data_IF_999725958588
#
_entry.id   IF_999725958588
#
_cell.length_a   1.000
_cell.length_b   1.000
_cell.length_c   1.000
_cell.angle_alpha   90.00
_cell.angle_beta   90.00
_cell.angle_gamma   90.00
#
_symmetry.space_group_name_H-M   'P 1'
#
loop_
_entity.id
_entity.type
_entity.pdbx_description
1 polymer ?
#
# COMPACT_ATOMS: atom_id res chain seq x y z
N UNK A 1 -16.41 -8.43 15.46
CA UNK A 1 -15.48 -8.26 13.79
C UNK A 1 -15.45 -6.51 13.94
N UNK A 2 -14.72 -6.07 14.22
CA UNK A 2 -14.31 -4.63 13.71
C UNK A 2 -14.27 -4.14 12.05
N UNK A 3 -16.14 -3.90 11.50
CA UNK A 3 -16.59 -3.58 10.44
C UNK A 3 -15.90 -2.45 9.67
N UNK A 4 -15.17 -2.36 8.77
CA UNK A 4 -14.02 -1.56 7.70
C UNK A 4 -15.19 -0.73 7.47
N UNK A 5 -14.73 0.74 7.69
CA UNK A 5 -15.11 1.80 6.48
C UNK A 5 -15.68 1.72 5.33
N UNK A 6 -16.44 2.54 4.82
CA UNK A 6 -16.64 2.68 3.22
C UNK A 6 -15.23 2.94 2.47
N UNK A 7 -14.61 3.89 3.22
CA UNK A 7 -13.61 4.42 2.75
C UNK A 7 -12.19 3.18 2.66
N UNK A 8 -11.94 2.76 4.27
CA UNK A 8 -10.80 1.38 4.02
C UNK A 8 -11.29 0.69 2.98
N UNK A 9 -12.65 -0.04 2.80
CA UNK A 9 -13.26 -0.76 1.82
C UNK A 9 -12.64 -0.56 0.07
N UNK A 10 -13.06 0.68 0.17
CA UNK A 10 -12.50 0.90 -1.24
C UNK A 10 -11.12 1.14 -1.66
N UNK A 11 -10.11 1.50 -0.26
CA UNK A 11 -8.85 1.55 -0.32
C UNK A 11 -8.36 0.43 -0.59
N UNK A 12 -8.90 -0.69 0.15
CA UNK A 12 -8.23 -2.31 0.28
C UNK A 12 -8.41 -3.06 -1.07
N UNK A 13 -9.69 -2.71 -1.32
CA UNK A 13 -9.91 -2.90 -3.26
C UNK A 13 -9.29 -1.87 -3.72
N UNK A 14 -8.72 -1.52 -4.14
CA UNK A 14 -7.89 -0.79 -4.57
C UNK A 14 -6.11 -1.27 -4.78
N UNK A 15 -6.25 -1.76 -3.59
CA UNK A 15 -4.41 -2.36 -3.35
C UNK A 15 -4.87 -3.65 -4.09
N UNK A 16 -6.05 -4.16 -3.90
CA UNK A 16 -5.80 -5.64 -4.07
C UNK A 16 -5.76 -6.06 -5.84
N UNK A 17 -6.19 -4.87 -6.50
CA UNK A 17 -5.88 -4.81 -7.87
C UNK A 17 -4.50 -4.87 -7.96
N UNK A 18 -3.42 -4.21 -7.75
CA UNK A 18 -1.88 -3.93 -7.92
C UNK A 18 -1.35 -5.53 -8.02
N UNK A 19 -0.87 -5.59 -9.18
CA UNK A 19 -0.23 -7.00 -9.63
C UNK A 19 0.79 -7.12 -8.92
N UNK A 20 1.44 -8.83 -8.86
CA UNK A 20 2.95 -9.37 -8.42
C UNK A 20 3.88 -8.45 -9.43
N UNK A 21 4.51 -7.94 -8.43
CA UNK A 21 5.92 -7.57 -9.20
C UNK A 21 5.44 -5.72 -9.64
N UNK A 22 4.32 -4.97 -9.32
CA UNK A 22 3.77 -4.11 -9.84
C UNK A 22 4.28 -2.89 -8.21
N UNK A 23 4.17 -1.29 -8.38
CA UNK A 23 3.84 -0.67 -6.93
C UNK A 23 2.80 0.26 -7.75
N UNK A 24 2.35 0.66 -6.85
CA UNK A 24 1.23 2.16 -7.30
C UNK A 24 1.82 3.14 -5.85
N UNK A 25 1.48 4.18 -5.75
CA UNK A 25 1.74 5.29 -4.96
C UNK A 25 0.39 5.37 -3.93
N UNK A 26 0.57 6.25 -2.87
CA UNK A 26 -0.65 6.26 -2.28
C UNK A 26 -1.14 7.03 -2.68
N UNK A 27 -0.90 8.25 -3.84
CA UNK A 27 -1.60 9.38 -4.16
C UNK A 27 -2.16 8.47 -5.56
N UNK A 28 -1.98 7.44 -6.53
CA UNK A 28 -2.15 6.71 -7.32
C UNK A 28 -3.49 5.93 -6.96
N UNK A 29 -3.71 5.44 -5.32
CA UNK A 29 -4.76 4.95 -4.76
C UNK A 29 -5.39 5.61 -5.08
N UNK A 30 -5.45 7.14 -3.99
CA UNK A 30 -5.94 8.23 -3.68
C UNK A 30 -6.99 8.64 -4.89
N UNK A 31 -6.37 8.83 -6.40
CA UNK A 31 -7.17 9.31 -7.41
C UNK A 31 -7.46 7.84 -7.92
N UNK A 32 -7.55 6.95 -7.36
CA UNK A 32 -8.35 5.66 -8.10
C UNK A 32 -10.03 5.17 -7.55
N UNK A 33 -9.51 5.65 -6.12
CA UNK A 33 -10.96 5.89 -5.23
C UNK A 33 -11.78 6.96 -5.58
N UNK A 34 -11.23 7.76 -6.34
CA UNK A 34 -12.10 9.08 -6.13
C UNK A 34 -11.69 10.09 -5.33
N UNK A 35 -11.18 9.83 -4.76
CA UNK A 35 -10.40 11.27 -3.74
C UNK A 35 -9.17 11.40 -3.86
N UNK A 36 -8.64 12.33 -4.71
CA UNK A 36 -6.97 12.83 -5.20
C UNK A 36 -6.52 13.31 -4.00
N UNK A 37 -7.04 13.83 -2.99
CA UNK A 37 -6.12 14.39 -1.85
C UNK A 37 -6.35 13.38 -0.22
N UNK A 38 -6.58 12.34 -1.21
CA UNK A 38 -6.92 11.47 0.41
C UNK A 38 -4.56 10.54 0.34
N UNK A 39 -3.95 11.26 -0.35
CA UNK A 39 -3.05 10.03 0.21
C UNK A 39 -2.43 9.47 1.58
N UNK A 40 -2.66 10.58 2.39
CA UNK A 40 -2.24 10.21 3.97
C UNK A 40 -3.38 9.67 4.68
N UNK A 41 -4.60 9.66 3.95
CA UNK A 41 -5.64 9.10 4.64
C UNK A 41 -5.69 7.72 3.95
N UNK A 42 -5.54 7.34 2.83
CA UNK A 42 -4.85 5.82 2.21
C UNK A 42 -3.31 5.36 3.15
N UNK A 43 -2.78 5.86 3.15
CA UNK A 43 -1.90 5.38 4.73
C UNK A 43 -2.36 5.53 5.68
N UNK A 44 -2.89 6.01 6.48
CA UNK A 44 -3.46 5.69 7.56
C UNK A 44 -4.87 4.62 7.93
N UNK A 45 -5.53 4.22 6.71
CA UNK A 45 -6.20 2.97 6.25
C UNK A 45 -4.94 1.79 6.40
N UNK A 46 -4.35 1.86 5.28
CA UNK A 46 -3.32 0.60 5.18
C UNK A 46 -2.48 0.17 6.64
N UNK A 47 -2.35 1.33 7.64
CA UNK A 47 -1.55 0.60 8.60
C UNK A 47 -2.55 0.44 9.77
N UNK A 48 -3.84 0.58 9.71
CA UNK A 48 -5.01 -0.03 10.52
C UNK A 48 -5.51 -1.18 9.48
N UNK A 49 -4.93 -1.89 8.94
CA UNK A 49 -5.10 -3.01 8.13
C UNK A 49 -4.92 -4.34 9.23
N UNK A 50 -6.14 -5.15 10.06
CA UNK A 50 -5.37 -6.39 10.43
C UNK A 50 -4.91 -7.33 9.46
N UNK A 51 -5.41 -7.46 8.17
CA UNK A 51 -4.92 -8.88 6.95
C UNK A 51 -3.90 -8.17 6.27
N UNK A 52 -2.85 -7.58 7.09
CA UNK A 52 -1.56 -7.43 6.27
C UNK A 52 -1.24 -8.78 5.51
N UNK A 53 -1.44 -9.84 5.63
CA UNK A 53 -1.47 -11.19 4.59
C UNK A 53 -1.87 -11.27 3.32
N UNK A 54 -3.15 -10.69 3.28
CA UNK A 54 -3.71 -11.01 2.09
C UNK A 54 -3.95 -9.59 1.58
N UNK A 55 -3.67 -8.49 2.12
CA UNK A 55 -4.19 -6.90 1.41
C UNK A 55 -2.54 -6.50 0.90
N UNK A 56 -2.32 -6.65 -0.30
CA UNK A 56 -0.89 -6.34 -0.72
C UNK A 56 0.09 -4.83 -0.36
N UNK A 57 -0.28 -4.66 0.77
CA UNK A 57 0.27 -3.30 1.10
C UNK A 57 1.60 -2.76 0.80
N UNK A 58 2.37 -3.55 0.36
CA UNK A 58 3.52 -3.43 0.72
C UNK A 58 4.32 -3.40 -0.59
N UNK A 59 3.05 -3.13 -1.60
CA UNK A 59 3.35 -2.93 -2.96
C UNK A 59 2.89 -1.24 -2.82
N UNK A 60 2.75 -0.51 -1.98
CA UNK A 60 1.74 0.79 -1.75
C UNK A 60 3.67 1.57 -1.14
N UNK A 61 3.48 2.54 -2.27
CA UNK A 61 4.98 3.47 -1.79
C UNK A 61 4.53 5.07 -2.20
N UNK A 62 5.55 6.05 -1.51
CA UNK A 62 5.73 7.23 -1.47
C UNK A 62 6.05 7.85 -2.84
N UNK A 63 4.98 8.55 -3.68
CA UNK A 63 5.67 9.34 -4.62
C UNK A 63 6.79 9.88 -5.17
N UNK A 64 7.64 10.10 -3.94
CA UNK A 64 8.87 10.44 -4.38
C UNK A 64 9.55 8.64 -4.27
N UNK A 65 9.37 8.11 -4.49
CA UNK A 65 10.20 6.58 -4.67
C UNK A 65 10.56 5.87 -3.05
N UNK A 66 9.79 6.62 -2.44
CA UNK A 66 10.07 6.43 -0.41
C UNK A 66 9.59 5.33 -0.51
N UNK A 67 9.76 4.24 0.21
CA UNK A 67 8.96 3.18 0.54
C UNK A 67 8.01 3.45 1.14
N UNK A 68 7.76 4.69 2.42
CA UNK A 68 6.96 4.67 2.90
C UNK A 68 6.93 3.50 4.03
N UNK A 69 5.55 3.67 5.36
CA UNK A 69 5.82 2.61 6.03
C UNK A 69 5.02 1.45 6.08
N UNK A 70 5.31 0.59 6.87
CA UNK A 70 5.07 -1.12 6.66
C UNK A 70 4.40 -1.46 8.34
N UNK A 71 3.35 -1.75 8.47
CA UNK A 71 3.12 -1.84 9.98
C UNK A 71 4.15 -3.24 10.25
N UNK A 72 4.73 -4.16 9.18
CA UNK A 72 5.37 -5.37 9.65
C UNK A 72 6.60 -4.89 9.90
N UNK A 73 7.14 -3.37 10.10
CA UNK A 73 8.31 -3.22 9.69
C UNK A 73 8.83 -2.79 7.93
N UNK A 74 9.66 -1.97 7.68
CA UNK A 74 10.46 -1.84 6.27
C UNK A 74 11.52 -2.98 5.79
N UNK A 75 12.40 -3.66 6.11
CA UNK A 75 12.80 -4.82 6.53
C UNK A 75 11.87 -5.74 5.46
N UNK A 76 10.54 -6.22 6.34
CA UNK A 76 9.85 -7.08 5.60
C UNK A 76 9.30 -6.92 4.25
N UNK A 77 8.31 -5.22 4.01
CA UNK A 77 8.07 -5.04 2.61
C UNK A 77 9.39 -5.04 2.06
N UNK A 78 10.79 -4.45 2.02
CA UNK A 78 11.45 -4.43 1.33
C UNK A 78 12.24 -6.11 0.61
N UNK A 79 11.71 -7.03 1.81
CA UNK A 79 11.85 -8.44 1.21
C UNK A 79 10.88 -9.18 0.33
N UNK A 80 9.61 -8.60 0.92
CA UNK A 80 8.55 -9.06 0.04
C UNK A 80 8.41 -8.59 -1.43
N UNK A 81 8.97 -6.98 -1.42
CA UNK A 81 9.17 -6.59 -2.74
C UNK A 81 10.24 -7.56 -3.90
N UNK A 82 11.36 -7.52 -2.96
CA UNK A 82 12.50 -8.41 -3.90
C UNK A 82 11.93 -9.86 -3.88
N UNK A 83 11.28 -10.02 -3.37
CA UNK A 83 10.60 -11.67 -3.66
C UNK A 83 10.03 -11.91 -4.90
N UNK A 84 9.41 -10.63 -5.30
CA UNK A 84 7.95 -10.30 -6.00
C UNK A 84 8.78 -9.52 -7.56
N UNK A 85 10.38 -9.81 -7.56
CA UNK A 85 11.18 -9.22 -8.73
C UNK A 85 11.36 -8.01 -8.63
N UNK A 86 11.32 -6.84 -7.37
CA UNK A 86 11.64 -5.75 -7.92
C UNK A 86 12.89 -5.03 -6.68
N UNK A 87 13.62 -4.58 -7.94
CA UNK A 87 14.82 -4.28 -7.03
C UNK A 87 14.59 -2.80 -6.18
N UNK A 88 14.62 -3.47 -5.04
CA UNK A 88 14.28 -1.85 -3.90
C UNK A 88 15.48 -1.09 -3.75
N UNK A 89 16.66 -1.39 -4.09
CA UNK A 89 17.65 -0.91 -3.74
C UNK A 89 18.08 1.10 -4.37
N UNK A 90 16.99 0.90 -5.40
CA UNK A 90 16.11 2.72 -5.71
C UNK A 90 15.55 3.09 -5.06
N UNK A 91 15.16 2.52 -4.15
CA UNK A 91 14.18 3.15 -3.05
C UNK A 91 14.67 3.27 -1.28
N UNK A 92 14.49 4.27 -1.19
CA UNK A 92 14.57 4.95 -0.13
C UNK A 92 13.67 4.87 1.22
#
# INVERSE_FOLDING_TARGET
MKRFTPFQRKVYRAVLTIPKGHVRTYKWIAEHIGKPNASRAVGGALNRNPHTVIIPCHRVIGSNGSLGGYSKGIQMKKRLLNKEGLDVHGYH
#
